data_IF_253318862989
#
_entry.id   IF_253318862989
#
_cell.length_a   1.000
_cell.length_b   1.000
_cell.length_c   1.000
_cell.angle_alpha   90.00
_cell.angle_beta   90.00
_cell.angle_gamma   90.00
#
_symmetry.space_group_name_H-M   'P 1'
#
loop_
_entity.id
_entity.type
_entity.pdbx_description
1 polymer ?
#
# COMPACT_ATOMS: atom_id res chain seq x y z
N UNK A 1 12.32 -17.81 30.11
CA UNK A 1 13.38 -16.47 30.30
C UNK A 1 14.85 -16.90 30.20
N UNK A 2 15.28 -16.48 29.18
CA UNK A 2 16.76 -17.02 28.40
C UNK A 2 17.32 -15.19 28.16
N UNK A 3 18.39 -14.92 28.77
CA UNK A 3 19.05 -14.03 28.72
C UNK A 3 20.47 -14.71 27.21
N UNK A 4 20.42 -13.58 26.19
CA UNK A 4 22.09 -13.82 25.65
C UNK A 4 22.08 -12.07 25.34
N UNK A 5 23.30 -12.30 26.04
CA UNK A 5 24.00 -11.07 26.03
C UNK A 5 25.07 -11.35 24.95
N UNK A 6 25.49 -10.53 24.04
CA UNK A 6 26.25 -11.20 22.88
C UNK A 6 26.92 -9.53 22.58
N UNK A 7 27.95 -9.26 23.39
CA UNK A 7 28.64 -7.85 22.74
C UNK A 7 29.61 -8.12 21.84
N UNK A 8 29.35 -7.97 21.10
CA UNK A 8 31.10 -7.77 20.05
C UNK A 8 31.41 -6.47 19.69
N UNK A 9 32.31 -5.80 20.04
CA UNK A 9 32.86 -4.76 19.93
C UNK A 9 34.76 -5.18 18.72
N UNK A 10 34.42 -5.18 17.72
CA UNK A 10 35.84 -4.95 16.99
C UNK A 10 35.85 -3.75 15.97
N UNK A 11 35.72 -2.68 16.03
CA UNK A 11 36.49 -1.66 14.83
C UNK A 11 37.57 -2.55 13.65
N UNK A 12 37.59 -2.17 12.88
CA UNK A 12 38.66 -1.93 12.03
C UNK A 12 38.31 -0.89 10.68
N UNK A 13 38.93 0.42 10.90
CA UNK A 13 39.91 1.09 10.80
C UNK A 13 39.83 1.10 8.96
N UNK A 14 39.33 2.46 8.81
CA UNK A 14 39.39 3.20 7.61
C UNK A 14 40.63 2.85 7.16
N UNK A 15 40.74 2.27 5.54
CA UNK A 15 42.11 2.76 4.66
C UNK A 15 40.74 3.38 3.38
N UNK A 16 41.10 4.94 3.20
CA UNK A 16 40.81 5.45 2.18
C UNK A 16 41.87 6.17 1.74
N UNK A 17 41.95 5.30 0.35
CA UNK A 17 42.89 5.82 -1.13
C UNK A 17 41.79 6.29 -2.28
N UNK A 18 42.16 7.50 -2.40
CA UNK A 18 41.89 7.91 -4.30
C UNK A 18 41.19 8.66 -4.47
N UNK A 19 41.25 9.95 -5.04
CA UNK A 19 40.97 11.28 -5.88
C UNK A 19 39.83 12.23 -5.18
N UNK A 20 40.48 13.32 -4.45
CA UNK A 20 39.31 13.85 -4.49
C UNK A 20 39.01 14.75 -6.10
N UNK A 21 37.85 14.92 -6.40
CA UNK A 21 37.12 15.09 -8.19
C UNK A 21 35.67 15.38 -7.90
N UNK A 22 35.13 16.49 -7.36
CA UNK A 22 33.68 16.36 -8.17
C UNK A 22 32.56 16.12 -6.82
N UNK A 23 32.10 16.84 -5.92
CA UNK A 23 31.30 16.94 -5.06
C UNK A 23 29.60 16.55 -5.97
N UNK A 24 29.60 15.68 -5.24
CA UNK A 24 27.62 15.49 -5.36
C UNK A 24 27.82 13.42 -5.19
N UNK A 25 27.75 13.60 -3.63
CA UNK A 25 27.33 12.17 -3.45
C UNK A 25 26.31 11.93 -4.30
N UNK A 26 26.14 10.82 -5.15
CA UNK A 26 24.72 10.06 -5.49
C UNK A 26 23.99 9.95 -4.44
N UNK A 27 22.74 11.14 -4.04
CA UNK A 27 21.89 10.94 -3.01
C UNK A 27 21.05 9.57 -3.15
N UNK A 28 20.53 8.82 -2.69
CA UNK A 28 20.19 7.63 -2.52
C UNK A 28 18.89 7.97 -3.37
N UNK A 29 18.82 7.06 -4.74
CA UNK A 29 17.88 7.17 -5.32
C UNK A 29 16.47 6.56 -5.02
N UNK A 30 15.32 7.89 -4.23
CA UNK A 30 14.48 7.22 -3.24
C UNK A 30 13.42 6.23 -4.71
N UNK A 31 13.45 5.28 -4.56
CA UNK A 31 12.52 3.91 -4.86
C UNK A 31 11.33 4.58 -5.11
N UNK A 32 10.84 4.78 -6.79
CA UNK A 32 10.09 5.24 -7.58
C UNK A 32 8.98 4.60 -7.06
N UNK A 33 7.71 4.97 -6.77
CA UNK A 33 6.60 4.42 -5.98
C UNK A 33 5.69 4.68 -7.68
N UNK A 34 4.75 3.78 -7.93
CA UNK A 34 4.03 3.20 -8.87
C UNK A 34 2.76 3.21 -8.10
N UNK A 35 1.53 3.57 -9.00
CA UNK A 35 0.63 3.20 -8.30
C UNK A 35 -0.48 1.94 -9.16
N UNK A 36 -1.12 0.86 -8.92
CA UNK A 36 -1.84 -0.44 -9.00
C UNK A 36 -2.98 -0.08 -8.30
N UNK A 37 -4.27 -0.58 -9.59
CA UNK A 37 -5.00 -1.03 -8.83
C UNK A 37 -5.38 -2.55 -8.54
N UNK A 38 -6.14 -2.54 -7.71
CA UNK A 38 -6.45 -4.42 -7.01
C UNK A 38 -7.66 -4.37 -6.83
N UNK A 39 -8.44 -5.66 -7.54
CA UNK A 39 -9.69 -5.72 -7.05
C UNK A 39 -10.56 -6.92 -6.62
N UNK A 40 -11.09 -7.40 -6.46
CA UNK A 40 -12.09 -8.93 -5.91
C UNK A 40 -13.52 -8.79 -5.99
N UNK A 41 -14.48 -10.08 -6.04
CA UNK A 41 -15.67 -10.01 -5.50
C UNK A 41 -15.87 -9.96 -4.22
N UNK A 42 -17.10 -9.67 -3.71
CA UNK A 42 -17.25 -9.59 -2.30
C UNK A 42 -18.71 -10.18 -2.50
N UNK A 43 -19.46 -11.13 -1.20
CA UNK A 43 -20.83 -11.36 -1.35
C UNK A 43 -21.44 -10.35 -0.72
N UNK A 44 -20.84 -9.00 -0.04
CA UNK A 44 -21.48 -7.83 0.33
C UNK A 44 -20.90 -6.58 0.50
N UNK A 45 -21.56 -5.28 0.83
CA UNK A 45 -20.99 -4.24 0.68
C UNK A 45 -20.07 -3.97 2.35
N UNK A 46 -20.14 -4.78 3.12
CA UNK A 46 -19.77 -4.84 4.39
C UNK A 46 -18.28 -5.32 3.89
N UNK A 47 -18.10 -6.73 3.64
CA UNK A 47 -17.13 -7.28 3.37
C UNK A 47 -15.91 -6.73 2.20
N UNK A 48 -17.03 -6.35 1.13
CA UNK A 48 -15.46 -5.15 0.62
C UNK A 48 -15.30 -4.59 1.73
N UNK A 49 -15.62 -3.37 1.93
CA UNK A 49 -15.24 -2.16 2.79
C UNK A 49 -13.95 -2.80 3.86
N UNK A 50 -14.67 -3.71 4.76
CA UNK A 50 -14.02 -4.71 5.50
C UNK A 50 -12.01 -4.95 4.98
N UNK A 51 -12.62 -5.66 4.05
CA UNK A 51 -11.29 -6.12 3.11
C UNK A 51 -10.34 -5.45 2.78
N UNK A 52 -10.79 -4.20 2.45
CA UNK A 52 -10.18 -2.63 1.35
C UNK A 52 -9.61 -2.19 3.19
N UNK A 53 -10.19 -1.88 3.86
CA UNK A 53 -9.72 -1.21 4.93
C UNK A 53 -8.85 -2.17 5.81
N UNK A 54 -8.72 -3.85 5.24
CA UNK A 54 -7.33 -4.17 6.00
C UNK A 54 -6.66 -4.70 5.16
N UNK A 55 -6.52 -4.45 4.12
CA UNK A 55 -5.48 -4.55 3.11
C UNK A 55 -4.35 -3.39 3.13
N UNK A 56 -5.65 -2.48 3.40
CA UNK A 56 -4.00 -0.89 2.99
C UNK A 56 -4.04 -0.61 4.46
N UNK A 57 -5.04 -0.88 5.64
CA UNK A 57 -4.26 -0.10 6.80
C UNK A 57 -4.77 1.15 7.25
N UNK A 58 -5.91 1.50 6.41
CA UNK A 58 -5.88 2.92 6.00
C UNK A 58 -7.44 3.09 6.59
N UNK A 59 -7.97 4.43 6.88
CA UNK A 59 -9.41 4.68 6.94
C UNK A 59 -9.60 5.14 5.92
N UNK A 60 -11.39 4.34 5.67
CA UNK A 60 -11.97 4.72 4.21
C UNK A 60 -12.64 6.22 4.23
N UNK A 61 -12.33 6.89 3.38
CA UNK A 61 -13.28 8.09 3.13
C UNK A 61 -14.05 7.93 2.20
N UNK A 62 -15.28 7.76 2.89
CA UNK A 62 -16.38 7.97 1.83
C UNK A 62 -16.77 9.25 1.16
N UNK A 63 -16.96 9.82 -0.07
CA UNK A 63 -17.07 10.54 -1.08
C UNK A 63 -18.48 9.95 -1.76
N UNK A 64 -18.97 9.00 -2.00
CA UNK A 64 -20.17 8.17 -2.22
C UNK A 64 -20.31 7.17 -1.19
N UNK A 65 -21.71 7.91 -0.40
CA UNK A 65 -22.08 6.82 0.32
C UNK A 65 -23.64 6.19 0.22
N UNK A 66 -24.02 5.49 -0.57
CA UNK A 66 -25.36 4.98 -1.45
C UNK A 66 -24.94 3.47 -1.06
N UNK A 67 -26.56 2.62 -0.41
CA UNK A 67 -26.64 1.28 -0.41
C UNK A 67 -25.78 0.45 -1.46
N UNK A 68 -25.66 1.00 -2.68
CA UNK A 68 -25.62 -0.05 -3.81
C UNK A 68 -23.98 0.54 -3.85
N UNK A 69 -23.50 1.65 -3.73
CA UNK A 69 -22.53 2.56 -4.27
C UNK A 69 -21.70 3.04 -3.07
N UNK A 70 -20.51 2.67 -2.67
CA UNK A 70 -19.35 3.33 -1.93
C UNK A 70 -18.23 3.48 -2.13
N UNK A 71 -17.83 4.91 -2.11
CA UNK A 71 -16.35 5.00 -3.35
C UNK A 71 -15.70 6.41 -2.25
N UNK A 72 -14.55 6.45 -2.45
CA UNK A 72 -13.92 7.24 -2.27
C UNK A 72 -12.54 7.68 -1.82
N UNK A 73 -11.78 8.05 -1.27
CA UNK A 73 -10.35 7.99 -0.55
C UNK A 73 -9.70 7.08 0.31
N UNK A 74 -8.39 6.40 0.45
CA UNK A 74 -7.85 5.95 1.32
C UNK A 74 -7.37 7.14 2.39
N UNK A 75 -7.87 7.32 3.37
CA UNK A 75 -6.59 7.79 4.43
C UNK A 75 -6.75 9.61 3.61
N UNK A 76 -6.01 10.31 4.27
CA UNK A 76 -5.38 11.80 3.48
C UNK A 76 -4.53 11.37 2.16
N UNK A 77 -4.69 10.38 1.60
CA UNK A 77 -3.91 10.46 0.47
C UNK A 77 -4.76 10.61 -0.92
N UNK A 78 -4.09 10.69 -2.19
CA UNK A 78 -5.07 10.78 -3.55
C UNK A 78 -5.74 8.85 -4.05
N UNK A 79 -5.32 7.98 -3.18
CA UNK A 79 -5.38 6.93 -3.60
C UNK A 79 -7.03 6.54 -3.47
N UNK A 80 -7.49 5.47 -4.33
CA UNK A 80 -9.19 5.48 -4.25
C UNK A 80 -9.55 4.04 -3.93
N UNK A 81 -10.83 4.12 -3.44
CA UNK A 81 -11.50 2.76 -3.17
C UNK A 81 -13.10 3.32 -4.13
N UNK A 82 -13.48 1.64 -4.42
CA UNK A 82 -14.75 1.94 -4.92
C UNK A 82 -15.11 0.68 -4.09
N UNK A 83 -16.65 0.23 -3.86
CA UNK A 83 -17.47 -1.18 -3.88
C UNK A 83 -18.98 -0.37 -4.58
N UNK A 84 -19.34 -1.90 -5.56
CA UNK A 84 -20.53 -1.16 -6.39
C UNK A 84 -21.16 -2.50 -6.15
N UNK A 85 -22.32 -2.79 -6.33
CA UNK A 85 -23.59 -3.93 -6.24
C UNK A 85 -23.38 -4.12 -8.04
N UNK A 86 -23.32 -5.59 -8.23
CA UNK A 86 -23.31 -5.61 -9.67
C UNK A 86 -24.38 -6.65 -9.67
N UNK A 87 -25.10 -6.58 -10.57
CA UNK A 87 -25.97 -7.95 -10.97
C UNK A 87 -25.70 -8.51 -12.61
N UNK A 88 -25.57 -9.84 -12.73
CA UNK A 88 -25.23 -10.43 -13.66
C UNK A 88 -26.56 -11.31 -13.54
N UNK A 89 -26.70 -11.92 -15.04
CA UNK A 89 -27.47 -13.31 -15.63
C UNK A 89 -27.50 -14.67 -15.14
N UNK A 90 -25.64 -14.95 -15.03
CA UNK A 90 -25.09 -16.08 -14.30
C UNK A 90 -24.31 -15.89 -12.78
N UNK A 91 -24.34 -15.40 -12.50
CA UNK A 91 -23.64 -15.34 -11.35
C UNK A 91 -24.24 -14.77 -10.19
N UNK A 92 -25.47 -13.86 -10.70
CA UNK A 92 -26.34 -13.76 -9.36
C UNK A 92 -26.41 -11.88 -9.04
N UNK A 93 -26.49 -11.63 -7.88
CA UNK A 93 -25.98 -9.92 -7.07
C UNK A 93 -24.63 -10.26 -6.34
N UNK A 94 -23.82 -9.74 -6.90
CA UNK A 94 -22.28 -9.79 -5.81
C UNK A 94 -21.85 -8.24 -5.44
N UNK A 95 -21.18 -7.93 -5.02
CA UNK A 95 -20.20 -6.63 -5.08
C UNK A 95 -19.16 -6.50 -5.63
N UNK A 96 -18.64 -5.65 -6.89
CA UNK A 96 -17.73 -5.73 -7.07
C UNK A 96 -16.38 -4.33 -6.21
N UNK A 97 -15.74 -4.94 -5.79
CA UNK A 97 -14.43 -4.13 -5.02
C UNK A 97 -13.62 -3.51 -5.69
N UNK A 98 -12.52 -2.29 -5.79
CA UNK A 98 -11.65 -1.94 -5.95
C UNK A 98 -10.93 -1.21 -5.53
N UNK A 99 -9.27 -0.60 -4.93
CA UNK A 99 -8.87 0.40 -4.55
C UNK A 99 -6.94 0.52 -5.11
N UNK A 100 -6.78 1.13 -5.06
CA UNK A 100 -5.67 1.62 -5.57
C UNK A 100 -4.33 1.57 -4.48
N UNK A 101 -3.18 0.81 -5.00
CA UNK A 101 -2.09 0.64 -3.76
C UNK A 101 -0.84 1.21 -4.40
N UNK A 102 0.11 1.60 -3.25
CA UNK A 102 1.52 1.60 -3.80
C UNK A 102 2.11 0.81 -4.14
N UNK A 103 3.06 0.26 -5.25
CA UNK A 103 4.15 -0.24 -5.18
C UNK A 103 5.69 -0.14 -5.63
N UNK A 104 6.48 0.05 -5.25
CA UNK A 104 7.88 -0.02 -5.28
C UNK A 104 8.69 -0.36 -6.79
N UNK A 105 9.02 0.38 -7.22
CA UNK A 105 9.76 -0.43 -8.97
C UNK A 105 11.13 0.17 -8.53
N UNK A 106 12.00 -0.89 -8.41
CA UNK A 106 13.57 -0.93 -8.30
C UNK A 106 14.27 -0.94 -9.68
#
# INVERSE_FOLDING_TARGET
>A
MFKILTASLLGLLLIGCGNSDGTGSPKPKKPKTETEIQGAKFSSMSSCLKSIQSKTQLPLKPMTDKPDHVSGFLGDTDRQFNCEVKQTGTEGTFVEGWFTVEVEVY
#
